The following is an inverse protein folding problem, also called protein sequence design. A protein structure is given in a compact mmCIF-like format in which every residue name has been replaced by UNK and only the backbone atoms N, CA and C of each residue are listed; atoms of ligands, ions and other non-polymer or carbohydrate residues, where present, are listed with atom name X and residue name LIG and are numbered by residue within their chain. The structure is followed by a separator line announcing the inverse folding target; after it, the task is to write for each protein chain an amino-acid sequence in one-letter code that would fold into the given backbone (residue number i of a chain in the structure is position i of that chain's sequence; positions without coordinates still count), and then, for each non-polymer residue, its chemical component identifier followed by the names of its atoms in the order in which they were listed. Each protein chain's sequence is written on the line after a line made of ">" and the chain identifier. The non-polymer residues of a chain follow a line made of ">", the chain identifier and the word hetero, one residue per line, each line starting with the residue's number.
data_IF_496179523443
#
_entry.id   IF_496179523443
#
_cell.length_a   1.000
_cell.length_b   1.000
_cell.length_c   1.000
_cell.angle_alpha   90.00
_cell.angle_beta   90.00
_cell.angle_gamma   90.00
#
_symmetry.space_group_name_H-M   'P 1'
#
loop_
_entity.id
_entity.type
_entity.pdbx_description
1 polymer ?
#
# COMPACT_ATOMS: atom_id res chain seq x y z
N UNK A 1 -5.74 -12.68 12.04
CA UNK A 1 -5.04 -12.28 11.38
C UNK A 1 -4.91 -12.64 9.85
N UNK A 2 -5.23 -11.42 9.23
CA UNK A 2 -4.48 -11.21 7.91
C UNK A 2 -3.68 -11.07 7.82
N UNK A 3 -2.69 -11.48 6.67
CA UNK A 3 -1.93 -11.97 6.13
C UNK A 3 -1.73 -10.82 5.30
N UNK A 4 -1.28 -9.00 5.62
CA UNK A 4 -1.27 -8.13 4.94
C UNK A 4 -0.44 -9.09 3.43
N UNK A 5 -1.36 -8.77 2.35
CA UNK A 5 -0.35 -9.18 1.19
C UNK A 5 -0.21 -7.89 0.26
N UNK A 6 1.23 -7.29 0.67
CA UNK A 6 1.15 -6.07 0.02
C UNK A 6 1.79 -7.09 -1.55
N UNK A 7 0.89 -7.53 -2.14
CA UNK A 7 1.18 -7.60 -3.51
C UNK A 7 1.18 -7.15 -4.41
N UNK A 8 2.31 -5.88 -4.71
CA UNK A 8 2.75 -5.31 -5.75
C UNK A 8 3.58 -5.88 -6.47
N UNK A 9 4.11 -6.69 -7.66
CA UNK A 9 4.68 -6.93 -8.82
C UNK A 9 4.87 -8.28 -8.89
N UNK A 10 3.86 -9.06 -9.50
CA UNK A 10 4.27 -10.34 -10.62
C UNK A 10 3.95 -9.96 -11.58
N UNK A 11 4.28 -9.17 -12.58
CA UNK A 11 3.37 -9.20 -13.90
C UNK A 11 3.91 -8.08 -14.68
N UNK A 12 5.16 -7.41 -14.98
CA UNK A 12 5.89 -6.78 -15.90
C UNK A 12 6.87 -6.82 -16.15
N UNK A 13 7.42 -8.15 -17.13
CA UNK A 13 8.03 -8.23 -17.85
C UNK A 13 8.57 -8.00 -19.30
N UNK A 14 7.12 -7.49 -19.64
CA UNK A 14 7.01 -7.48 -21.08
C UNK A 14 6.91 -5.96 -22.00
N UNK A 15 6.77 -4.53 -21.18
CA UNK A 15 6.56 -3.44 -21.80
C UNK A 15 7.78 -2.70 -22.34
N UNK A 16 8.49 -3.41 -22.42
CA UNK A 16 10.44 -2.88 -22.62
C UNK A 16 10.36 -2.66 -24.07
N UNK A 17 9.07 -2.61 -25.18
CA UNK A 17 9.71 -2.82 -26.29
C UNK A 17 8.21 -1.56 -27.25
N UNK A 18 7.31 -0.67 -26.72
CA UNK A 18 7.37 0.00 -27.75
C UNK A 18 6.76 1.75 -26.52
N UNK A 19 6.67 2.86 -27.84
CA UNK A 19 7.01 4.10 -27.86
C UNK A 19 5.44 4.72 -27.51
N UNK A 20 4.90 4.42 -27.23
CA UNK A 20 3.17 5.07 -26.84
C UNK A 20 3.50 5.80 -25.67
N UNK A 21 3.37 7.61 -25.49
CA UNK A 21 4.00 8.18 -24.97
C UNK A 21 2.87 8.19 -23.43
N UNK A 22 1.92 7.21 -23.33
CA UNK A 22 1.40 6.69 -21.98
C UNK A 22 2.30 5.49 -21.42
N UNK A 23 3.10 4.59 -21.92
CA UNK A 23 3.52 3.18 -21.60
C UNK A 23 5.29 3.96 -20.90
N UNK A 24 5.67 4.68 -21.62
CA UNK A 24 6.86 5.47 -21.26
C UNK A 24 6.85 6.14 -19.64
N UNK A 25 5.88 6.94 -19.70
CA UNK A 25 5.45 7.47 -18.18
C UNK A 25 5.22 6.67 -17.31
N UNK A 26 3.83 4.98 -17.54
CA UNK A 26 4.15 4.06 -17.15
C UNK A 26 5.26 3.41 -16.50
N UNK A 27 5.98 2.84 -16.95
CA UNK A 27 7.35 2.35 -17.19
C UNK A 27 8.38 3.31 -16.12
N UNK A 28 7.89 4.66 -16.47
CA UNK A 28 9.02 5.73 -15.54
C UNK A 28 7.98 5.58 -14.08
N UNK A 29 6.80 5.37 -14.31
CA UNK A 29 5.90 5.08 -12.94
C UNK A 29 6.76 3.57 -12.16
N UNK A 30 6.83 3.08 -12.30
CA UNK A 30 7.10 1.85 -12.26
C UNK A 30 8.70 1.37 -12.03
N UNK A 31 9.50 1.69 -12.54
CA UNK A 31 11.04 1.55 -12.97
C UNK A 31 11.50 2.69 -13.03
N UNK A 32 11.52 3.39 -13.27
CA UNK A 32 11.94 5.16 -13.57
C UNK A 32 12.36 5.93 -11.99
N UNK A 33 12.30 7.21 -11.91
CA UNK A 33 12.52 7.76 -11.10
C UNK A 33 11.88 7.62 -10.08
N UNK A 34 10.15 6.87 -9.98
CA UNK A 34 9.79 6.23 -8.97
C UNK A 34 9.78 5.63 -7.97
N UNK A 35 10.92 4.80 -8.74
CA UNK A 35 11.93 3.91 -7.37
C UNK A 35 11.34 4.13 -5.83
N UNK A 36 11.38 5.00 -5.45
CA UNK A 36 10.81 5.65 -4.36
C UNK A 36 9.75 4.76 -3.32
N UNK A 37 8.80 5.02 -3.93
CA UNK A 37 7.84 4.01 -3.29
C UNK A 37 8.10 2.39 -3.40
N UNK A 38 8.67 2.36 -4.32
CA UNK A 38 8.91 0.69 -4.52
C UNK A 38 10.15 0.43 -3.07
N UNK A 39 11.24 1.43 -2.71
CA UNK A 39 11.93 1.24 -1.64
C UNK A 39 11.13 1.67 -0.27
N UNK A 40 10.15 2.30 -0.16
CA UNK A 40 8.63 2.72 0.79
C UNK A 40 8.52 1.47 0.73
N UNK A 41 7.57 1.00 -0.09
CA UNK A 41 6.86 -0.72 -0.05
C UNK A 41 8.06 -1.35 0.61
N UNK A 42 9.33 -1.78 0.08
CA UNK A 42 10.02 -2.75 1.17
C UNK A 42 10.63 -2.35 2.12
N UNK A 43 10.60 -1.59 2.74
CA UNK A 43 10.97 -0.97 3.93
C UNK A 43 9.95 -0.90 4.73
N UNK A 44 8.59 -0.82 4.56
CA UNK A 44 7.19 -1.08 5.32
C UNK A 44 7.08 -2.30 5.32
N UNK A 45 7.53 -2.97 4.42
CA UNK A 45 7.33 -4.62 4.65
C UNK A 45 8.10 -5.52 5.68
N UNK A 46 9.74 -5.08 5.84
CA UNK A 46 10.35 -5.27 6.76
C UNK A 46 10.30 -4.70 8.49
N UNK A 47 9.54 -3.71 8.31
CA UNK A 47 9.07 -3.12 9.69
C UNK A 47 7.88 -3.87 10.00
N UNK A 48 7.35 -4.37 8.90
CA UNK A 48 5.42 -5.23 9.48
C UNK A 48 6.23 -6.99 9.34
N UNK A 49 7.44 -7.27 9.46
CA UNK A 49 7.76 -8.63 9.71
C UNK A 49 8.08 -8.15 11.24
N UNK A 50 9.11 -7.37 11.68
CA UNK A 50 9.43 -7.00 12.72
C UNK A 50 8.14 -6.55 13.61
N UNK A 51 6.81 -6.27 13.27
CA UNK A 51 6.14 -5.67 13.86
C UNK A 51 5.23 -6.99 14.59
N UNK A 52 5.41 -8.28 13.44
CA UNK A 52 4.72 -9.49 13.64
C UNK A 52 5.28 -10.34 14.41
N UNK A 53 6.79 -9.80 14.56
CA UNK A 53 7.54 -10.84 15.39
C UNK A 53 7.26 -10.40 16.81
N UNK A 54 7.12 -8.92 17.13
CA UNK A 54 6.79 -8.44 18.39
C UNK A 54 5.36 -9.06 18.82
N UNK A 55 4.41 -9.00 18.07
CA UNK A 55 2.79 -9.47 18.04
C UNK A 55 3.22 -10.71 18.62
N UNK A 56 3.93 -12.16 17.56
CA UNK A 56 4.37 -13.02 18.83
C UNK A 56 4.56 -13.76 19.26
N UNK A 57 5.68 -12.58 19.87
CA UNK A 57 5.75 -12.51 21.00
C UNK A 57 5.15 -12.49 22.14
N UNK A 58 3.93 -11.31 21.51
CA UNK A 58 3.05 -10.62 22.89
C UNK A 58 3.47 -9.08 23.72
N UNK A 59 4.52 -8.94 22.02
CA UNK A 59 5.34 -7.55 23.13
C UNK A 59 4.87 -6.20 22.74
N UNK A 60 3.49 -5.89 23.85
CA UNK A 60 2.81 -4.78 23.05
C UNK A 60 3.70 -3.23 23.33
N UNK A 61 4.24 -3.38 23.99
CA UNK A 61 5.16 -2.46 23.98
C UNK A 61 5.97 -2.14 23.15
N UNK A 62 6.51 -3.09 22.72
CA UNK A 62 7.82 -3.18 21.27
C UNK A 62 6.40 -2.61 19.89
N UNK A 63 5.37 -3.48 19.68
CA UNK A 63 4.66 -3.42 18.97
C UNK A 63 4.07 -1.74 18.45
N UNK A 64 3.53 -1.18 20.13
CA UNK A 64 3.35 0.40 20.18
C UNK A 64 4.24 1.23 19.88
N UNK A 65 5.67 0.74 19.93
CA UNK A 65 6.81 1.44 19.08
C UNK A 65 7.24 1.65 18.11
N UNK A 66 6.99 0.18 17.39
CA UNK A 66 6.74 0.52 15.91
C UNK A 66 5.80 0.82 15.24
N UNK A 67 4.76 0.91 15.82
CA UNK A 67 3.64 1.75 15.34
C UNK A 67 3.94 2.90 14.87
N UNK A 68 4.58 3.48 16.26
CA UNK A 68 4.76 5.18 16.11
C UNK A 68 5.84 5.77 15.54
N UNK A 69 6.84 5.05 15.50
CA UNK A 69 8.09 5.28 15.22
C UNK A 69 8.78 4.78 13.68
N UNK A 70 8.08 3.23 13.04
CA UNK A 70 8.71 3.35 11.95
C UNK A 70 7.23 3.12 11.27
N UNK A 71 6.46 2.56 11.01
CA UNK A 71 5.18 2.23 9.97
C UNK A 71 4.10 3.54 10.20
N UNK A 72 3.92 4.15 10.95
CA UNK A 72 3.36 5.46 10.71
C UNK A 72 4.06 6.70 9.82
N UNK A 73 5.59 7.22 10.13
CA UNK A 73 5.98 8.02 9.39
C UNK A 73 6.92 7.30 8.07
N UNK A 74 6.50 6.07 7.92
CA UNK A 74 6.89 5.38 6.75
C UNK A 74 5.23 5.29 5.74
N UNK A 75 4.24 5.07 6.13
CA UNK A 75 3.22 5.41 5.11
C UNK A 75 2.78 6.91 5.19
N UNK A 76 3.12 7.76 5.71
CA UNK A 76 2.67 9.08 5.48
C UNK A 76 4.12 9.39 4.69
N UNK A 77 5.11 8.99 4.74
CA UNK A 77 6.08 9.36 3.50
C UNK A 77 5.28 8.68 2.56
N UNK A 78 5.31 7.55 2.07
CA UNK A 78 4.52 6.81 1.06
C UNK A 78 3.10 7.73 0.65
N UNK A 79 2.34 8.13 1.43
CA UNK A 79 1.00 8.83 1.06
C UNK A 79 1.45 10.32 0.29
N UNK A 80 2.59 11.18 0.95
CA UNK A 80 3.28 12.40 0.51
C UNK A 80 3.98 12.50 -0.80
N UNK A 81 4.57 11.13 -1.13
CA UNK A 81 5.13 10.89 -2.08
C UNK A 81 4.04 10.17 -3.31
N UNK A 82 3.26 10.06 -3.19
CA UNK A 82 2.11 9.91 -3.67
C UNK A 82 1.20 10.68 -4.35
N UNK A 83 1.27 11.91 -3.31
CA UNK A 83 0.31 13.18 -3.54
C UNK A 83 0.86 13.92 -4.61
N UNK A 84 2.66 14.10 -4.62
CA UNK A 84 3.20 15.16 -5.15
C UNK A 84 3.48 14.56 -7.15
N UNK A 85 2.71 13.12 -7.09
CA UNK A 85 3.24 12.57 -8.52
C UNK A 85 2.20 13.12 -9.41
N UNK A 86 2.81 13.84 -10.58
CA UNK A 86 1.40 13.93 -11.68
C UNK A 86 1.66 13.14 -13.01
N UNK A 87 0.53 12.13 -13.32
CA UNK A 87 0.62 11.62 -14.25
C UNK A 87 -0.32 12.12 -15.18
N UNK A 88 0.05 12.37 -16.57
CA UNK A 88 -0.63 12.91 -17.52
C UNK A 88 -1.59 12.16 -18.29
N UNK A 89 -1.16 10.56 -18.11
CA UNK A 89 -2.23 9.91 -19.03
C UNK A 89 -3.36 9.39 -18.10
N UNK A 90 -4.64 9.64 -19.10
CA UNK A 90 -5.74 9.09 -17.90
C UNK A 90 -5.39 7.71 -17.18
N UNK A 91 -5.12 6.39 -18.08
CA UNK A 91 -5.03 5.25 -17.15
C UNK A 91 -4.02 5.14 -16.45
N UNK A 92 -2.62 5.90 -16.46
CA UNK A 92 -2.12 6.12 -15.13
C UNK A 92 -2.54 6.75 -13.85
N UNK A 93 -3.23 7.73 -14.17
CA UNK A 93 -4.37 8.40 -13.55
C UNK A 93 -5.02 7.64 -12.65
N UNK A 94 -5.75 6.70 -12.86
CA UNK A 94 -6.81 5.60 -12.82
C UNK A 94 -5.74 4.80 -11.53
N UNK A 95 -4.47 3.96 -12.03
CA UNK A 95 -4.13 3.41 -11.17
C UNK A 95 -3.73 3.98 -10.16
N UNK A 96 -2.90 4.88 -10.67
CA UNK A 96 -2.64 6.24 -9.19
C UNK A 96 -3.49 6.51 -8.21
N UNK A 97 -4.44 6.76 -8.67
CA UNK A 97 -5.84 6.93 -7.88
C UNK A 97 -6.08 5.92 -6.58
N UNK A 98 -6.25 4.78 -7.44
CA UNK A 98 -6.10 3.36 -6.25
C UNK A 98 -4.92 3.04 -5.38
N UNK A 99 -3.30 3.37 -5.73
CA UNK A 99 -2.33 3.18 -4.32
C UNK A 99 -2.79 4.69 -3.98
N UNK A 100 -3.02 5.80 -4.56
CA UNK A 100 -3.10 6.64 -3.26
C UNK A 100 -4.66 6.43 -2.48
N UNK A 101 -5.25 5.93 -2.51
CA UNK A 101 -6.18 5.40 -1.79
C UNK A 101 -5.72 4.19 -0.87
N UNK A 102 -5.12 2.97 -1.52
CA UNK A 102 -4.96 1.98 -0.49
C UNK A 102 -3.74 3.25 0.00
N UNK A 103 -3.08 3.62 0.24
CA UNK A 103 -1.83 4.36 1.29
C UNK A 103 -2.71 4.77 1.95
N UNK A 104 -4.04 5.64 1.62
CA UNK A 104 -4.80 6.41 2.99
C UNK A 104 -5.56 5.47 3.60
N UNK A 105 -5.99 4.33 3.78
CA UNK A 105 -6.86 3.08 4.13
C UNK A 105 -5.56 3.01 4.89
N UNK A 106 -4.37 2.72 4.65
CA UNK A 106 -3.38 1.98 5.32
C UNK A 106 -2.66 2.93 6.68
N UNK A 107 -2.66 4.17 6.51
CA UNK A 107 -2.60 5.20 7.05
C UNK A 107 -3.66 5.31 8.38
N UNK A 108 -4.95 5.44 8.07
CA UNK A 108 -6.28 5.18 8.54
C UNK A 108 -6.30 4.32 9.74
N UNK A 109 -5.81 3.08 9.27
CA UNK A 109 -5.80 1.53 10.04
C UNK A 109 -4.62 1.78 10.67
N UNK A 110 -3.39 2.79 10.54
CA UNK A 110 -2.18 2.51 11.47
C UNK A 110 -2.85 3.97 12.66
N UNK A 111 -2.96 4.45 11.92
CA UNK A 111 -4.02 5.78 13.46
C UNK A 111 -4.92 4.83 14.44
N UNK A 112 -5.86 4.36 14.01
CA UNK A 112 -6.92 3.78 14.78
C UNK A 112 -6.25 2.71 15.54
N UNK A 113 -5.00 1.58 14.79
CA UNK A 113 -4.59 0.69 15.86
C UNK A 113 -3.34 1.40 16.88
N UNK A 114 -2.89 2.69 16.59
CA UNK A 114 -2.17 3.13 17.67
C UNK A 114 -3.38 3.90 18.61
N UNK A 115 -4.72 4.28 18.37
CA UNK A 115 -5.70 4.45 18.99
C UNK A 115 -6.01 3.54 19.96
N UNK A 116 -6.22 2.00 19.60
CA UNK A 116 -6.58 0.63 20.28
C UNK A 116 -5.67 0.19 21.29
N UNK A 117 -4.15 0.69 21.16
CA UNK A 117 -3.08 0.66 21.88
C UNK A 117 -2.87 1.50 23.04
N UNK A 118 -3.10 2.99 22.91
CA UNK A 118 -3.28 3.81 24.02
C UNK A 118 -4.72 3.80 24.43
N UNK A 119 -6.08 3.10 24.42
CA UNK A 119 -6.84 2.46 24.70
C UNK A 119 -6.70 1.49 25.84
N UNK A 120 -6.17 0.22 25.03
CA UNK A 120 -5.76 -0.77 25.73
C UNK A 120 -4.79 -0.59 27.15
N UNK A 121 -3.59 0.11 26.67
CA UNK A 121 -2.60 -0.20 27.76
C UNK A 121 -2.75 1.04 28.47
N UNK A 122 -2.82 2.56 28.15
CA UNK A 122 -3.08 3.77 28.97
C UNK A 122 -4.58 3.93 29.57
N UNK A 123 -5.53 3.76 28.68
CA UNK A 123 -6.62 3.93 29.70
C UNK A 123 -7.15 2.64 30.17
N UNK A 124 -6.77 1.64 30.44
CA UNK A 124 -7.24 0.35 30.67
C UNK A 124 -8.51 0.07 29.84
N UNK A 125 -8.80 0.37 28.93
CA UNK A 125 -10.28 0.50 28.57
C UNK A 125 -10.34 -1.16 27.24
N UNK A 126 -10.17 -1.82 27.40
CA UNK A 126 -10.03 -3.16 26.17
C UNK A 126 -11.19 -3.24 25.71
N UNK A 127 -12.79 -2.66 26.37
CA UNK A 127 -14.19 -2.57 25.07
C UNK A 127 -13.78 -1.44 23.69
N UNK A 128 -13.12 -0.24 24.00
CA UNK A 128 -12.76 0.36 23.66
C UNK A 128 -11.61 0.14 22.83
N UNK A 129 -10.64 -0.79 23.37
CA UNK A 129 -9.75 -1.09 22.10
C UNK A 129 -10.12 -2.42 21.28
N UNK A 130 -11.29 -3.10 22.01
CA UNK A 130 -11.50 -4.14 20.51
C UNK A 130 -12.42 -3.84 19.69
N UNK A 131 -13.13 -2.35 20.03
CA UNK A 131 -14.09 -1.86 19.26
C UNK A 131 -13.13 -1.22 18.16
N UNK A 132 -11.77 -0.50 18.33
CA UNK A 132 -10.85 0.19 17.44
C UNK A 132 -10.37 -1.23 16.77
N UNK A 133 -9.76 -2.15 17.36
CA UNK A 133 -8.99 -3.22 16.53
C UNK A 133 -10.16 -3.11 15.47
N UNK A 134 -11.69 -3.71 15.53
CA UNK A 134 -12.72 -3.87 14.57
C UNK A 134 -12.38 -2.98 13.42
N UNK A 135 -12.56 -1.55 13.74
CA UNK A 135 -12.83 -0.34 12.55
C UNK A 135 -10.82 -0.36 11.83
N UNK A 136 -10.23 -0.80 12.48
CA UNK A 136 -8.48 -0.81 11.60
C UNK A 136 -9.13 -2.33 10.95
N UNK A 137 -9.59 -3.16 10.85
CA UNK A 137 -9.47 -4.46 10.22
C UNK A 137 -10.42 -4.02 9.12
N UNK A 138 -11.35 -2.94 9.00
CA UNK A 138 -12.48 -2.67 8.21
C UNK A 138 -11.59 -1.79 7.17
N UNK A 139 -10.63 -0.85 7.60
CA UNK A 139 -9.60 0.20 6.87
C UNK A 139 -8.68 -1.06 6.50
N UNK A 140 -8.22 -1.99 6.49
CA UNK A 140 -7.06 -2.67 6.00
C UNK A 140 -7.83 -3.47 4.73
N UNK A 141 -9.23 -4.16 5.08
CA UNK A 141 -10.41 -4.55 4.02
C UNK A 141 -10.30 -4.22 3.07
N UNK A 142 -10.66 -2.68 3.20
CA UNK A 142 -10.73 -1.26 2.13
C UNK A 142 -9.02 -1.14 1.19
N UNK A 143 -8.23 -1.09 2.26
CA UNK A 143 -6.77 -0.92 1.00
C UNK A 143 -6.72 -2.33 0.68
N UNK A 144 -6.86 -3.30 1.00
CA UNK A 144 -7.14 -4.43 0.12
C UNK A 144 -7.93 -4.49 -1.33
N UNK A 145 -8.88 -4.39 -1.01
CA UNK A 145 -9.96 -3.56 -1.90
C UNK A 145 -9.50 -3.02 -2.97
N UNK A 146 -8.78 -1.76 -3.08
CA UNK A 146 -7.66 -1.11 -3.78
C UNK A 146 -6.63 -1.84 -4.61
N UNK A 147 -5.80 -2.68 -3.61
CA UNK A 147 -4.99 -3.38 -4.14
C UNK A 147 -5.45 -4.24 -5.58
N UNK A 148 -6.84 -5.07 -4.57
CA UNK A 148 -7.53 -6.00 -6.22
C UNK A 148 -8.08 -5.05 -7.31
N UNK A 149 -8.32 -3.72 -6.82
CA UNK A 149 -8.54 -2.98 -8.24
C UNK A 149 -7.72 -2.51 -9.28
N UNK A 150 -6.56 -2.21 -7.98
CA UNK A 150 -5.37 -1.94 -9.03
C UNK A 150 -4.83 -3.39 -10.00
N UNK A 151 -4.54 -4.79 -9.44
CA UNK A 151 -4.02 -5.54 -9.84
C UNK A 151 -4.74 -5.68 -11.61
N UNK A 152 -6.26 -5.76 -11.33
CA UNK A 152 -7.63 -6.16 -12.15
C UNK A 152 -7.29 -5.04 -13.29
N UNK A 153 -7.02 -4.10 -12.79
CA UNK A 153 -6.80 -2.85 -14.30
C UNK A 153 -5.24 -2.82 -15.11
N UNK A 154 -4.58 -3.22 -13.86
CA UNK A 154 -2.98 -3.64 -14.78
C UNK A 154 -3.78 -4.57 -15.58
N UNK A 155 -3.68 -6.03 -15.44
CA UNK A 155 -4.35 -7.29 -15.92
C UNK A 155 -5.31 -6.39 -17.61
N UNK A 156 -6.17 -5.93 -17.41
CA UNK A 156 -6.79 -5.26 -18.31
C UNK A 156 -5.73 -4.51 -19.51
N UNK A 157 -5.10 -3.88 -18.79
CA UNK A 157 -4.35 -2.93 -19.86
C UNK A 157 -3.17 -3.66 -20.36
N UNK A 158 -2.60 -4.59 -20.06
CA UNK A 158 -1.96 -5.62 -20.58
C UNK A 158 -1.85 -6.35 -21.67
N UNK A 159 -3.65 -6.77 -21.16
CA UNK A 159 -4.55 -7.70 -21.96
C UNK A 159 -4.71 -6.75 -23.43
N UNK A 160 -5.00 -5.51 -23.63
CA UNK A 160 -5.31 -4.87 -24.71
C UNK A 160 -4.10 -4.47 -25.51
N UNK A 161 -3.01 -4.38 -25.09
CA UNK A 161 -1.78 -4.25 -25.53
C UNK A 161 -1.80 -5.67 -26.21
N UNK A 162 -1.83 -6.62 -25.60
CA UNK A 162 -1.27 -8.01 -26.45
C UNK A 162 -2.02 -8.02 -27.54
N UNK A 163 -2.95 -7.54 -27.47
CA UNK A 163 -4.69 -7.95 -29.02
C UNK A 163 -3.93 -6.93 -29.75
N UNK A 164 -3.19 -5.76 -29.44
CA UNK A 164 -2.77 -4.88 -30.82
C UNK A 164 -1.94 -5.05 -30.81
N UNK A 165 -0.99 -5.87 -30.26
CA UNK A 165 0.21 -6.57 -31.22
C UNK A 165 -0.54 -7.25 -31.92
N UNK A 166 -0.95 -8.40 -31.69
CA UNK A 166 -0.88 -9.74 -32.67
C UNK A 166 -1.84 -9.29 -33.62
N UNK A 167 -2.35 -8.01 -33.97
CA UNK A 167 -2.90 -7.19 -35.29
C UNK A 167 -2.30 -6.64 -36.17
N UNK A 168 -1.21 -5.83 -35.73
CA UNK A 168 -0.49 -5.03 -35.96
C UNK A 168 0.48 -6.05 -37.09
#
# INVERSE_FOLDING_TARGET
>A
MAKMMLFSLFGIFLLTACNETGEEEFLEYIYGPHAEYRNIEEDLTMMYDEYQTAADLGDDEEMFSIIINDLQPQIELMNNYLQDVQLSHTDNQDLHAMLQAEAQYYLAAINVEEEAFIAAIEDNDQARAEELFQERDEYYEQAYEQSLLFQTRMDVLLQRHEISEEAS
#
